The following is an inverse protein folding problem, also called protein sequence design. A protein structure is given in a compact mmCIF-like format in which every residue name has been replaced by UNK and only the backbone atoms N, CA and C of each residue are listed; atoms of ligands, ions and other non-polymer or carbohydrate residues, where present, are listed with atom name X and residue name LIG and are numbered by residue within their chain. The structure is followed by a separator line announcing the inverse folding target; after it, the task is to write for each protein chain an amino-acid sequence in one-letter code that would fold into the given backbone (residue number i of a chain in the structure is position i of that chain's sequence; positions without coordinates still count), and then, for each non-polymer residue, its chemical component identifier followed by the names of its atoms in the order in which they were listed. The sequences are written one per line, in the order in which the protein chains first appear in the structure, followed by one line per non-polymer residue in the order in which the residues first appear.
data_IF_859546428419
#
_entry.id   IF_859546428419
#
_cell.length_a   1.000
_cell.length_b   1.000
_cell.length_c   1.000
_cell.angle_alpha   90.00
_cell.angle_beta   90.00
_cell.angle_gamma   90.00
#
_symmetry.space_group_name_H-M   'P 1'
#
loop_
_entity.id
_entity.type
_entity.pdbx_description
1 polymer ?
#
# COMPACT_ATOMS: atom_id res chain seq x y z
N UNK A 1 -1.67 28.76 16.55
CA UNK A 1 -2.29 27.12 16.70
C UNK A 1 -2.96 27.03 15.89
N UNK A 2 -4.06 27.65 14.59
CA UNK A 2 -5.00 26.98 14.03
C UNK A 2 -3.91 27.35 12.46
N UNK A 3 -2.80 27.61 12.49
CA UNK A 3 -1.90 27.64 11.00
C UNK A 3 -1.13 26.33 11.11
N UNK A 4 -0.97 25.95 12.19
CA UNK A 4 -0.39 24.68 12.85
C UNK A 4 -1.10 23.32 12.60
N UNK A 5 -2.31 23.90 12.72
CA UNK A 5 -3.07 22.47 12.88
C UNK A 5 -3.43 22.40 11.18
N UNK A 6 -3.77 23.49 10.47
CA UNK A 6 -3.75 23.75 9.14
C UNK A 6 -2.55 22.97 8.44
N UNK A 7 -1.22 23.19 8.50
CA UNK A 7 -0.13 22.25 7.98
C UNK A 7 -0.06 21.25 7.91
N UNK A 8 -0.51 20.63 9.67
CA UNK A 8 -0.41 19.43 9.71
C UNK A 8 -1.74 18.22 9.39
N UNK A 9 -3.07 19.00 9.39
CA UNK A 9 -4.03 18.38 8.45
C UNK A 9 -3.69 18.35 6.88
N UNK A 10 -3.34 19.18 6.03
CA UNK A 10 -2.97 19.29 4.87
C UNK A 10 -1.58 17.90 4.19
N UNK A 11 -0.27 18.12 5.42
CA UNK A 11 0.30 17.15 5.73
C UNK A 11 -0.32 15.74 5.35
N UNK A 12 -1.05 15.21 6.43
CA UNK A 12 -2.14 14.20 6.48
C UNK A 12 -2.94 13.71 5.08
N UNK A 13 -3.60 14.57 4.75
CA UNK A 13 -4.32 14.95 3.40
C UNK A 13 -3.16 14.26 2.39
N UNK A 14 -1.83 15.05 2.00
CA UNK A 14 -1.25 14.27 1.08
C UNK A 14 -0.82 13.31 1.02
N UNK A 15 -0.40 12.78 2.38
CA UNK A 15 0.26 11.22 2.85
C UNK A 15 -1.18 10.52 2.94
N UNK A 16 -3.03 10.67 2.57
CA UNK A 16 -3.25 9.49 2.50
C UNK A 16 -3.76 9.49 1.17
N UNK A 17 -3.55 11.10 0.00
CA UNK A 17 -3.79 10.43 -1.18
C UNK A 17 -2.59 10.31 -1.54
N UNK A 18 -1.22 10.26 -1.39
CA UNK A 18 -0.24 9.68 -2.12
C UNK A 18 -0.23 8.24 -1.59
N UNK A 19 -0.66 7.62 -0.33
CA UNK A 19 -0.73 6.44 -0.11
C UNK A 19 -1.49 5.83 -0.55
N UNK A 20 -3.27 6.26 -1.27
CA UNK A 20 -4.39 6.06 -1.89
C UNK A 20 -3.61 5.48 -3.47
N UNK A 21 -3.11 6.59 -4.29
CA UNK A 21 -2.10 6.04 -5.34
C UNK A 21 -1.53 5.83 -5.68
N UNK A 22 -0.22 5.27 -4.51
CA UNK A 22 0.47 4.14 -4.54
C UNK A 22 0.14 2.94 -4.42
N UNK A 23 -0.72 3.03 -3.65
CA UNK A 23 -1.69 1.60 -3.19
C UNK A 23 -2.33 0.79 -4.53
N UNK A 24 -2.97 1.54 -5.14
CA UNK A 24 -3.64 1.67 -6.52
C UNK A 24 -2.62 1.26 -7.82
N UNK A 25 -1.64 1.65 -7.33
CA UNK A 25 -0.62 1.12 -8.89
C UNK A 25 -0.07 -0.23 -8.00
N UNK A 26 0.15 -0.32 -6.60
CA UNK A 26 0.38 -1.98 -6.30
C UNK A 26 -0.29 -2.86 -6.30
N UNK A 27 -1.48 -2.46 -6.04
CA UNK A 27 -2.43 -3.57 -5.98
C UNK A 27 -3.46 -3.79 -8.01
N UNK A 28 -2.95 -3.24 -8.62
CA UNK A 28 -3.38 -3.13 -9.93
C UNK A 28 -2.14 -4.44 -10.61
N UNK A 29 -0.84 -3.90 -10.21
CA UNK A 29 0.08 -4.88 -10.69
C UNK A 29 0.69 -6.12 -10.07
N UNK A 30 0.18 -6.34 -8.62
CA UNK A 30 0.33 -7.23 -8.01
C UNK A 30 -0.85 -8.58 -8.36
N UNK A 31 -2.15 -7.72 -8.25
CA UNK A 31 -3.24 -9.02 -9.18
C UNK A 31 -3.01 -8.78 -10.59
N UNK A 32 -2.69 -7.99 -11.73
CA UNK A 32 -1.89 -8.86 -12.92
C UNK A 32 -1.14 -9.89 -12.53
N UNK A 33 -0.05 -9.68 -12.31
CA UNK A 33 1.24 -10.57 -11.74
C UNK A 33 0.31 -12.12 -11.65
N UNK A 34 -0.80 -12.13 -10.62
CA UNK A 34 -1.16 -13.22 -9.87
C UNK A 34 -2.34 -13.78 -10.98
N UNK A 35 -3.07 -12.81 -11.84
CA UNK A 35 -3.91 -13.19 -12.51
C UNK A 35 -3.30 -14.38 -13.98
N UNK A 36 -1.89 -14.00 -14.09
CA UNK A 36 -1.30 -14.30 -15.36
C UNK A 36 -0.97 -15.75 -14.77
N UNK A 37 -0.16 -15.41 -13.55
CA UNK A 37 0.68 -16.92 -12.45
C UNK A 37 -0.56 -17.73 -12.97
N UNK A 38 -1.20 -17.69 -12.38
CA UNK A 38 -2.92 -18.76 -11.87
C UNK A 38 -3.01 -18.73 -13.29
N UNK A 39 -3.46 -18.20 -14.48
CA UNK A 39 -3.65 -18.80 -15.58
C UNK A 39 -2.44 -19.76 -16.43
N UNK A 40 -1.02 -19.90 -16.18
CA UNK A 40 -0.18 -20.36 -16.27
C UNK A 40 0.07 -21.38 -15.27
N UNK A 41 -0.93 -21.74 -14.10
CA UNK A 41 -1.05 -22.97 -13.90
C UNK A 41 -0.18 -22.95 -12.41
N UNK A 42 0.53 -21.70 -11.93
CA UNK A 42 1.44 -21.55 -10.94
C UNK A 42 0.46 -21.04 -9.73
N UNK A 43 0.38 -21.80 -9.02
CA UNK A 43 -0.94 -21.20 -7.34
C UNK A 43 -0.49 -19.78 -7.32
N UNK A 44 -1.31 -19.21 -6.72
CA UNK A 44 -0.99 -17.69 -6.22
C UNK A 44 -0.02 -17.84 -5.19
N UNK A 45 0.24 -18.78 -3.91
CA UNK A 45 1.18 -18.95 -2.70
C UNK A 45 2.63 -18.96 -3.48
N UNK A 46 2.89 -20.15 -4.55
CA UNK A 46 4.30 -19.61 -5.36
C UNK A 46 4.71 -18.50 -5.89
N UNK A 47 3.74 -17.53 -6.37
CA UNK A 47 3.94 -16.15 -6.82
C UNK A 47 3.91 -15.30 -5.53
N UNK A 48 3.65 -14.95 -4.35
CA UNK A 48 3.61 -14.06 -3.78
C UNK A 48 3.71 -15.04 -2.11
N UNK A 49 4.38 -15.80 -1.92
CA UNK A 49 5.09 -16.38 -0.99
C UNK A 49 6.18 -15.33 0.07
N UNK A 50 5.63 -15.62 1.56
CA UNK A 50 6.23 -14.48 2.63
C UNK A 50 7.66 -14.90 1.86
N UNK A 51 7.87 -16.05 1.91
CA UNK A 51 8.74 -15.90 1.29
C UNK A 51 10.12 -15.63 0.11
N UNK A 52 9.14 -15.54 -1.32
CA UNK A 52 9.32 -14.96 -2.40
C UNK A 52 9.28 -13.02 -1.98
N UNK A 53 8.33 -12.88 -1.41
CA UNK A 53 8.11 -11.09 -1.16
C UNK A 53 9.22 -11.12 0.09
N UNK A 54 10.03 -11.61 1.58
CA UNK A 54 10.70 -10.89 2.43
C UNK A 54 12.64 -11.53 1.57
N UNK A 55 12.16 -12.29 1.35
CA UNK A 55 13.48 -13.18 1.47
C UNK A 55 14.35 -13.76 2.35
N UNK A 56 13.36 -13.83 3.32
CA UNK A 56 14.11 -14.09 4.66
C UNK A 56 14.19 -13.00 5.21
N UNK A 57 13.41 -11.43 5.18
CA UNK A 57 14.06 -10.58 5.59
C UNK A 57 12.92 -10.18 6.78
N UNK A 58 12.90 -9.48 8.11
CA UNK A 58 12.48 -9.21 8.63
C UNK A 58 11.12 -7.86 8.20
N UNK A 59 10.13 -8.15 8.34
CA UNK A 59 9.06 -7.33 8.03
C UNK A 59 9.11 -5.82 7.99
N UNK A 60 9.80 -5.49 9.27
CA UNK A 60 10.84 -4.37 9.28
C UNK A 60 11.72 -3.43 8.17
N UNK A 61 12.41 -4.71 7.95
CA UNK A 61 13.29 -4.47 6.73
C UNK A 61 12.82 -4.16 5.19
N UNK A 62 11.67 -4.49 5.07
CA UNK A 62 10.83 -4.81 3.93
C UNK A 62 10.45 -3.29 3.55
N UNK A 63 10.54 -2.55 1.99
CA UNK A 63 10.00 -1.77 1.96
C UNK A 63 8.77 -1.33 1.39
N UNK A 64 7.88 -0.21 1.49
CA UNK A 64 6.84 0.37 1.65
C UNK A 64 5.60 -0.16 0.70
N UNK A 65 6.57 -0.66 -0.58
CA UNK A 65 5.77 -1.25 -1.99
C UNK A 65 5.68 -2.84 -1.01
N UNK A 66 7.11 -3.54 -0.59
CA UNK A 66 7.02 -5.10 -0.42
C UNK A 66 5.49 -5.26 0.44
N UNK A 67 5.58 -4.37 1.61
CA UNK A 67 4.98 -4.56 2.64
C UNK A 67 3.26 -4.20 2.28
N UNK A 68 3.32 -3.45 1.29
CA UNK A 68 2.37 -3.51 0.49
C UNK A 68 1.64 -4.93 -0.34
N UNK A 69 2.32 -5.41 -1.18
CA UNK A 69 2.46 -6.23 -1.73
C UNK A 69 2.08 -7.88 -0.58
N UNK A 70 2.63 -7.92 0.60
CA UNK A 70 2.88 -8.62 1.54
C UNK A 70 1.62 -8.61 2.10
N UNK A 71 0.64 -7.54 2.68
CA UNK A 71 -0.57 -7.43 2.70
C UNK A 71 -1.60 -7.31 1.58
N UNK A 72 -1.80 -7.41 0.70
CA UNK A 72 -2.69 -7.98 -0.39
C UNK A 72 -2.70 -9.22 -0.39
N UNK A 73 -1.46 -10.27 -0.19
CA UNK A 73 -1.07 -11.18 -0.58
C UNK A 73 -1.90 -11.79 0.89
N UNK A 74 -1.95 -11.65 2.06
CA UNK A 74 -2.95 -11.77 3.32
C UNK A 74 -4.21 -11.65 3.42
N UNK A 75 -4.65 -10.49 2.51
CA UNK A 75 -6.03 -10.20 2.41
C UNK A 75 -6.61 -10.81 1.37
N UNK A 76 -5.93 -11.09 0.20
CA UNK A 76 -6.51 -12.23 -0.39
C UNK A 76 -6.41 -13.52 -0.01
N UNK A 77 -5.17 -14.18 0.87
CA UNK A 77 -5.09 -15.91 1.18
C UNK A 77 -6.69 -15.83 2.36
N UNK A 78 -7.12 -14.49 3.01
CA UNK A 78 -8.22 -15.02 3.82
C UNK A 78 -9.33 -14.67 2.98
N UNK A 79 -9.78 -14.24 1.79
CA UNK A 79 -11.24 -14.20 1.47
C UNK A 79 -11.26 -15.54 -0.01
N UNK A 80 -10.00 -15.87 0.27
CA UNK A 80 -10.13 -17.26 -0.89
C UNK A 80 -10.47 -18.06 -0.31
N UNK A 81 -11.70 -19.12 -0.38
CA UNK A 81 -11.82 -20.47 0.13
C UNK A 81 -10.26 -21.34 -0.79
N UNK A 82 -9.94 -22.13 0.78
CA UNK A 82 -9.14 -23.44 0.19
C UNK A 82 -8.95 -24.31 -0.73
N UNK A 83 -10.77 -24.57 -0.71
CA UNK A 83 -10.75 -25.62 -1.82
C UNK A 83 -10.69 -25.15 -3.15
N UNK A 84 -10.93 -23.71 -3.48
CA UNK A 84 -10.68 -23.13 -4.62
C UNK A 84 -9.59 -23.21 -4.78
N UNK A 85 -8.45 -22.82 -4.09
CA UNK A 85 -7.07 -22.84 -4.03
C UNK A 85 -6.18 -24.12 -4.52
N UNK A 86 -6.97 -25.42 -3.95
CA UNK A 86 -6.25 -26.88 -4.18
C UNK A 86 -7.10 -27.06 -5.63
N UNK A 87 -7.75 -26.36 -6.29
CA UNK A 87 -8.27 -27.06 -7.41
C UNK A 87 -7.32 -26.19 -8.54
N UNK A 88 -7.01 -25.27 -8.43
CA UNK A 88 -6.71 -24.37 -9.38
C UNK A 88 -5.08 -25.35 -10.33
N UNK A 89 -4.57 -26.31 -9.63
CA UNK A 89 -3.65 -26.61 -10.73
C UNK A 89 -3.32 -28.13 -11.56
N UNK A 90 -5.23 -28.25 -11.71
CA UNK A 90 -5.13 -29.39 -12.42
C UNK A 90 -6.53 -29.36 -13.61
N UNK A 91 -7.15 -28.01 -13.53
CA UNK A 91 -8.16 -27.76 -14.45
C UNK A 91 -8.38 -26.06 -15.08
N UNK A 92 -8.51 -25.93 -16.35
CA UNK A 92 -8.47 -24.61 -17.20
C UNK A 92 -9.60 -23.76 -16.52
N UNK A 93 -10.50 -24.70 -16.33
CA UNK A 93 -11.68 -23.90 -16.06
C UNK A 93 -11.54 -23.47 -14.44
N UNK A 94 -11.03 -24.46 -13.46
CA UNK A 94 -10.97 -23.62 -12.43
C UNK A 94 -9.99 -22.45 -12.14
N UNK A 95 -8.64 -22.54 -13.03
CA UNK A 95 -7.49 -21.48 -13.56
C UNK A 95 -8.54 -20.21 -13.65
N UNK A 96 -9.68 -19.93 -14.42
CA UNK A 96 -10.05 -18.49 -14.99
C UNK A 96 -11.14 -18.31 -13.85
N UNK A 97 -11.89 -19.72 -13.16
CA UNK A 97 -12.85 -19.49 -12.37
C UNK A 97 -11.89 -18.22 -10.85
N UNK A 98 -9.98 -18.84 -10.53
CA UNK A 98 -9.73 -18.52 -9.08
C UNK A 98 -9.44 -16.93 -10.18
N UNK A 99 -8.81 -17.11 -11.56
CA UNK A 99 -8.59 -15.55 -11.60
C UNK A 99 -9.19 -14.70 -11.88
N UNK A 100 -10.69 -15.11 -11.85
CA UNK A 100 -12.23 -14.11 -12.02
C UNK A 100 -12.25 -13.81 -10.71
N UNK A 101 -12.05 -14.68 -9.44
CA UNK A 101 -12.09 -14.20 -8.43
C UNK A 101 -11.43 -13.63 -7.92
N UNK A 102 -10.05 -13.63 -7.72
CA UNK A 102 -9.30 -12.68 -7.63
C UNK A 102 -9.41 -11.34 -7.94
N UNK A 103 -10.02 -11.28 -9.19
CA UNK A 103 -10.38 -9.20 -9.56
C UNK A 103 -11.75 -9.17 -9.39
N UNK A 104 -12.45 -10.16 -8.89
CA UNK A 104 -13.55 -9.55 -8.08
C UNK A 104 -13.18 -9.55 -6.54
N UNK A 105 -12.78 -10.02 -6.13
CA UNK A 105 -12.75 -9.39 -4.27
C UNK A 105 -11.42 -7.87 -4.52
N UNK A 106 -10.46 -8.14 -5.31
CA UNK A 106 -9.52 -6.58 -5.89
C UNK A 106 -10.21 -5.40 -6.26
N UNK A 107 -11.29 -6.06 -7.10
CA UNK A 107 -12.29 -4.90 -7.17
C UNK A 107 -13.17 -4.32 -6.18
N UNK A 108 -13.49 -5.02 -5.08
CA UNK A 108 -14.32 -4.58 -4.22
C UNK A 108 -13.74 -3.32 -3.26
N UNK A 109 -14.83 -2.11 -3.00
CA UNK A 109 -14.10 -0.96 -1.98
C UNK A 109 -13.46 -1.25 -1.21
N UNK A 110 -14.32 -2.67 -0.16
CA UNK A 110 -13.71 -2.59 1.12
C UNK A 110 -11.87 -3.50 1.42
N UNK A 111 -11.92 -4.01 0.07
CA UNK A 111 -10.75 -4.21 -0.22
C UNK A 111 -9.57 -3.46 -0.50
N UNK A 112 -9.97 -2.35 -1.41
CA UNK A 112 -8.80 -1.21 -1.77
C UNK A 112 -9.34 -0.24 -0.30
N UNK A 113 -10.17 -0.16 0.12
CA UNK A 113 -9.47 0.81 1.46
C UNK A 113 -9.14 0.29 2.73
N UNK A 114 -9.23 -0.78 2.93
CA UNK A 114 -8.20 -1.86 3.87
C UNK A 114 -6.64 -1.74 3.85
N UNK A 115 -6.54 -2.01 2.18
CA UNK A 115 -5.25 -1.66 1.78
C UNK A 115 -4.53 -0.41 2.03
N UNK A 116 -5.31 0.29 1.51
CA UNK A 116 -5.19 1.80 1.52
C UNK A 116 -4.96 2.47 2.96
N UNK A 117 -5.83 2.14 4.26
CA UNK A 117 -5.74 2.42 5.35
C UNK A 117 -4.28 1.91 5.89
N UNK A 118 -3.70 0.27 5.38
CA UNK A 118 -2.75 0.18 6.29
C UNK A 118 -1.89 0.82 5.87
N UNK A 119 -1.73 0.52 4.57
CA UNK A 119 -0.85 2.08 3.71
C UNK A 119 -0.30 2.93 4.44
N UNK A 120 -1.42 3.70 4.68
CA UNK A 120 -1.34 4.68 4.94
C UNK A 120 -0.52 4.97 6.47
N UNK A 121 -0.80 4.07 7.21
CA UNK A 121 -0.37 3.85 8.71
C UNK A 121 1.04 3.51 8.65
N UNK A 122 1.30 3.03 7.57
CA UNK A 122 2.80 2.35 7.51
C UNK A 122 4.00 3.31 7.01
N UNK A 123 3.23 4.39 6.45
CA UNK A 123 3.78 5.00 5.66
C UNK A 123 4.81 6.39 6.19
N UNK A 124 6.21 6.08 6.10
CA UNK A 124 6.64 6.98 6.60
C UNK A 124 8.07 7.56 5.44
N UNK A 125 8.70 8.59 6.06
CA UNK A 125 9.63 9.42 5.08
C UNK A 125 8.83 10.12 4.20
N UNK A 126 8.19 10.91 3.98
CA UNK A 126 7.21 12.00 3.91
C UNK A 126 7.87 13.46 4.68
N UNK A 127 8.27 13.54 3.61
CA UNK A 127 9.18 15.26 3.80
C UNK A 127 8.16 16.63 3.28
N UNK A 128 7.47 17.38 3.83
CA UNK A 128 6.98 18.81 3.47
C UNK A 128 8.26 19.72 2.66
N UNK A 129 8.75 19.70 1.18
CA UNK A 129 9.47 20.56 1.14
C UNK A 129 9.13 21.62 0.54
N UNK A 130 7.35 22.33 0.92
CA UNK A 130 7.41 23.65 0.64
C UNK A 130 5.94 23.92 1.40
N UNK A 131 5.74 24.44 1.76
CA UNK A 131 4.44 25.34 2.72
C UNK A 131 3.85 26.86 2.52
N UNK A 132 2.74 26.74 1.78
CA UNK A 132 1.80 27.96 1.54
C UNK A 132 1.08 28.30 2.58
N UNK A 133 0.94 29.24 2.87
CA UNK A 133 -0.36 30.15 4.00
C UNK A 133 -0.88 31.14 3.18
N UNK A 134 -1.97 31.31 3.08
CA UNK A 134 -2.94 32.62 2.66
C UNK A 134 -4.13 33.13 3.33
N UNK A 135 -4.29 34.01 3.81
CA UNK A 135 -5.52 34.12 4.70
C UNK A 135 -6.34 35.23 3.81
N UNK A 136 -7.45 34.98 3.21
CA UNK A 136 -8.30 35.17 2.58
C UNK A 136 -9.46 36.14 3.26
N UNK A 137 -9.50 37.34 3.63
CA UNK A 137 -10.46 38.12 4.45
C UNK A 137 -11.67 38.24 3.65
N UNK A 138 -11.57 38.00 2.24
CA UNK A 138 -13.07 38.48 1.50
C UNK A 138 -13.75 37.54 1.47
N UNK A 139 -13.17 36.16 1.79
CA UNK A 139 -14.16 34.71 2.10
C UNK A 139 -14.56 34.54 3.63
N UNK A 140 -14.77 35.50 4.72
CA UNK A 140 -15.28 35.29 5.76
C UNK A 140 -14.17 35.04 6.72
N UNK A 141 -12.95 35.52 6.45
CA UNK A 141 -11.45 35.19 7.76
C UNK A 141 -11.03 33.40 7.52
N UNK A 142 -11.07 32.80 6.04
CA UNK A 142 -10.98 31.44 6.09
C UNK A 142 -9.18 31.94 5.87
N UNK A 143 -8.42 30.63 6.20
CA UNK A 143 -6.85 30.84 5.83
C UNK A 143 -7.22 29.26 5.07
N UNK A 144 -5.77 28.89 4.11
CA UNK A 144 -5.84 28.06 3.10
C UNK A 144 -4.05 27.80 3.69
N UNK A 145 -4.26 26.34 3.53
CA UNK A 145 -2.75 25.95 4.00
C UNK A 145 -2.66 24.69 2.66
N UNK A 146 -1.69 24.85 1.54
CA UNK A 146 -0.84 24.04 0.93
C UNK A 146 0.36 23.64 1.36
N UNK A 147 0.24 22.14 1.30
CA UNK A 147 2.32 21.90 1.40
C UNK A 147 2.27 21.14 0.30
N UNK A 148 3.44 20.95 -0.10
CA UNK A 148 3.87 20.39 -1.35
C UNK A 148 4.85 19.38 -0.31
N UNK A 149 4.68 18.18 -0.69
CA UNK A 149 5.31 17.26 0.17
C UNK A 149 5.98 16.00 -0.77
N UNK A 150 7.22 15.47 -0.59
CA UNK A 150 8.10 14.39 -1.85
C UNK A 150 8.13 12.92 -0.36
N UNK A 151 7.75 11.83 -0.81
CA UNK A 151 7.89 10.68 0.13
C UNK A 151 9.38 10.37 -1.10
N UNK A 152 10.30 9.60 -0.29
CA UNK A 152 11.07 8.94 -0.43
C UNK A 152 12.09 7.41 0.17
N UNK A 153 11.57 6.13 -0.72
CA UNK A 153 11.94 5.41 0.42
C UNK A 153 13.40 5.34 1.22
N UNK A 154 14.41 6.26 1.16
CA UNK A 154 15.58 6.43 1.70
C UNK A 154 15.07 7.30 3.10
N UNK A 155 14.83 7.75 3.05
CA UNK A 155 13.93 8.59 4.02
C UNK A 155 13.20 7.77 5.02
N UNK A 156 12.37 6.68 4.61
CA UNK A 156 11.76 6.21 5.02
C UNK A 156 12.46 5.27 6.34
N UNK A 157 13.65 4.74 5.95
CA UNK A 157 14.65 4.43 6.32
C UNK A 157 15.51 4.78 7.29
N UNK A 158 15.77 5.70 7.02
CA UNK A 158 15.98 6.96 8.24
C UNK A 158 15.26 7.16 9.47
N UNK A 159 13.87 7.60 8.72
CA UNK A 159 12.76 7.76 10.06
C UNK A 159 12.65 6.23 10.62
N UNK A 160 12.85 5.29 10.11
CA UNK A 160 12.43 3.93 10.89
C UNK A 160 14.06 3.57 11.86
N UNK A 161 15.20 3.85 11.07
CA UNK A 161 16.29 3.42 12.33
C UNK A 161 15.95 4.68 13.40
N UNK A 162 15.72 5.91 13.22
CA UNK A 162 15.01 6.72 14.58
C UNK A 162 14.31 6.20 15.55
N UNK A 163 12.82 5.37 14.87
CA UNK A 163 12.13 5.10 15.60
C UNK A 163 12.47 3.80 16.61
N UNK A 164 13.62 3.01 15.83
CA UNK A 164 13.78 1.25 16.16
C UNK A 164 14.94 1.89 16.97
N UNK A 165 15.65 2.47 17.21
CA UNK A 165 17.01 3.35 17.52
C UNK A 165 18.30 2.03 16.85
N UNK A 166 18.07 1.21 15.55
CA UNK A 166 18.82 0.89 15.04
C UNK A 166 19.56 1.35 14.01
N UNK A 167 20.42 1.40 13.89
CA UNK A 167 20.89 2.43 12.70
C UNK A 167 21.91 1.56 11.91
N UNK A 168 21.71 -0.01 12.51
CA UNK A 168 22.52 -0.69 11.33
C UNK A 168 21.60 -1.05 9.95
N UNK A 169 20.82 0.04 9.56
CA UNK A 169 19.78 -0.59 8.43
C UNK A 169 19.83 0.54 7.38
N UNK A 170 20.58 1.73 7.76
CA UNK A 170 20.98 3.17 7.22
C UNK A 170 22.72 2.88 6.21
#
# INVERSE_FOLDING_TARGET
NSTQNGATKALNDAKAQFARFLSQEVISETTQTLVDAVRDGVPPEAVLGEEAISEGRDYEELSSVEKMKLLIHQQLDKLIDQETKDGVAEDNAARQEMANKIQEIVSQESFQQTITAQSTAEMRGMLVKYGHYTADASRGNNSYVCVVAKWNPGYARVVDAMVTKDFSII
#
